data_IF_484964985744
#
_entry.id   IF_484964985744
#
_cell.length_a   1.000
_cell.length_b   1.000
_cell.length_c   1.000
_cell.angle_alpha   90.00
_cell.angle_beta   90.00
_cell.angle_gamma   90.00
#
_symmetry.space_group_name_H-M   'P 1'
#
loop_
_entity.id
_entity.type
_entity.pdbx_description
1 polymer ?
#
# COMPACT_ATOMS: atom_id res chain seq x y z
N UNK A 1 -34.37 54.23 -53.84
CA UNK A 1 -35.89 53.02 -53.63
C UNK A 1 -35.88 52.38 -54.91
N UNK A 2 -35.56 51.21 -54.88
CA UNK A 2 -35.33 50.15 -54.14
C UNK A 2 -34.27 49.13 -55.35
N UNK A 3 -33.96 48.00 -54.79
CA UNK A 3 -32.43 47.22 -55.16
C UNK A 3 -33.25 46.42 -56.23
N UNK A 4 -32.35 46.48 -57.26
CA UNK A 4 -32.06 45.61 -57.95
C UNK A 4 -31.38 44.04 -57.14
N UNK A 5 -31.73 43.12 -57.75
CA UNK A 5 -31.28 42.17 -58.62
C UNK A 5 -31.36 40.46 -58.39
N UNK A 6 -31.82 39.76 -59.13
CA UNK A 6 -31.84 39.46 -60.39
C UNK A 6 -31.13 38.15 -59.77
N UNK A 7 -32.42 37.12 -59.90
CA UNK A 7 -31.85 35.45 -60.21
C UNK A 7 -30.80 35.12 -60.82
N UNK A 8 -30.18 33.94 -60.89
CA UNK A 8 -29.97 33.04 -62.15
C UNK A 8 -29.41 31.55 -61.72
N UNK A 9 -29.82 30.42 -62.68
CA UNK A 9 -29.91 29.31 -62.37
C UNK A 9 -29.15 29.21 -64.05
N UNK A 10 -28.45 27.97 -64.27
CA UNK A 10 -27.10 27.93 -63.93
C UNK A 10 -26.38 27.93 -65.44
N UNK A 11 -25.06 27.65 -65.38
CA UNK A 11 -24.17 27.74 -66.36
C UNK A 11 -23.19 26.74 -65.92
N UNK A 12 -22.90 25.89 -66.92
CA UNK A 12 -21.19 24.63 -66.88
C UNK A 12 -20.51 25.30 -67.24
N UNK A 13 -19.41 25.03 -65.82
CA UNK A 13 -17.73 25.09 -66.03
C UNK A 13 -16.92 24.84 -64.41
N UNK A 14 -16.30 24.10 -64.04
CA UNK A 14 -15.70 23.13 -64.34
C UNK A 14 -15.14 21.88 -63.56
N UNK A 15 -14.42 21.05 -64.33
CA UNK A 15 -13.83 19.72 -64.15
C UNK A 15 -12.35 19.88 -63.13
N UNK A 16 -12.65 20.52 -62.22
CA UNK A 16 -11.38 20.19 -60.89
C UNK A 16 -12.41 20.46 -59.73
N UNK A 17 -13.02 19.22 -58.85
CA UNK A 17 -12.87 19.21 -57.63
C UNK A 17 -12.95 17.18 -57.57
N UNK A 18 -12.28 16.50 -57.88
CA UNK A 18 -12.66 15.27 -57.26
C UNK A 18 -10.86 14.65 -56.87
N UNK A 19 -10.67 14.26 -55.69
CA UNK A 19 -9.87 14.12 -55.44
C UNK A 19 -8.90 15.11 -54.14
N UNK A 20 -9.52 15.28 -53.20
CA UNK A 20 -8.55 15.57 -52.01
C UNK A 20 -9.57 15.21 -50.75
N UNK A 21 -9.98 13.75 -50.33
CA UNK A 21 -10.23 12.81 -49.51
C UNK A 21 -9.04 12.64 -48.63
N UNK A 22 -8.53 13.14 -47.59
CA UNK A 22 -7.80 12.93 -46.49
C UNK A 22 -8.24 11.43 -46.22
N UNK A 23 -7.56 10.49 -45.91
CA UNK A 23 -7.44 8.91 -45.83
C UNK A 23 -7.64 9.20 -44.30
N UNK A 24 -9.43 8.78 -43.91
CA UNK A 24 -9.65 8.24 -42.06
C UNK A 24 -8.28 7.43 -41.61
N UNK A 25 -8.11 7.90 -40.63
CA UNK A 25 -6.74 6.33 -40.10
C UNK A 25 -7.74 5.42 -39.72
N UNK A 26 -7.32 4.74 -40.72
CA UNK A 26 -7.72 3.36 -40.50
C UNK A 26 -7.20 2.95 -38.61
N UNK A 27 -8.31 2.66 -38.08
CA UNK A 27 -8.60 1.96 -36.58
C UNK A 27 -7.52 0.75 -36.61
N UNK A 28 -6.60 1.27 -36.14
CA UNK A 28 -5.37 0.07 -36.06
C UNK A 28 -6.09 -0.81 -35.07
N UNK A 29 -5.73 -2.24 -35.64
CA UNK A 29 -5.84 -3.42 -34.50
C UNK A 29 -4.86 -3.32 -33.24
N UNK A 30 -4.20 -2.75 -33.17
CA UNK A 30 -3.25 -2.90 -32.76
C UNK A 30 -3.68 -2.69 -31.21
N UNK A 31 -4.40 -2.15 -30.39
CA UNK A 31 -4.87 -2.11 -29.08
C UNK A 31 -5.52 -3.21 -28.57
N UNK A 32 -6.17 -4.24 -29.32
CA UNK A 32 -6.69 -4.88 -28.81
C UNK A 32 -5.64 -6.38 -28.61
N UNK A 33 -4.38 -6.40 -29.48
CA UNK A 33 -3.43 -7.33 -29.44
C UNK A 33 -2.58 -7.20 -28.47
N UNK A 34 -2.43 -5.80 -28.10
CA UNK A 34 -1.42 -5.22 -26.58
C UNK A 34 -2.25 -6.07 -25.15
N UNK A 35 -3.45 -5.33 -25.31
CA UNK A 35 -4.57 -6.27 -24.87
C UNK A 35 -4.84 -7.51 -24.22
N UNK A 36 -4.92 -8.33 -25.35
CA UNK A 36 -5.13 -9.70 -25.29
C UNK A 36 -3.77 -10.44 -25.18
N UNK A 37 -2.65 -9.59 -25.36
CA UNK A 37 -1.24 -10.64 -25.01
C UNK A 37 -1.16 -10.51 -23.45
N UNK A 38 -1.54 -9.86 -22.96
CA UNK A 38 -1.66 -9.21 -21.25
C UNK A 38 -2.29 -10.54 -20.76
N UNK A 39 -3.73 -10.52 -21.15
CA UNK A 39 -4.38 -11.75 -20.86
C UNK A 39 -3.76 -12.80 -21.16
N UNK A 40 -2.65 -13.61 -21.95
CA UNK A 40 -2.34 -14.50 -22.31
C UNK A 40 -1.43 -14.81 -21.58
N UNK A 41 -0.31 -13.86 -20.89
CA UNK A 41 0.33 -14.27 -19.46
C UNK A 41 -0.29 -14.90 -18.31
N UNK A 42 -1.27 -14.42 -18.39
CA UNK A 42 -1.72 -15.05 -17.08
C UNK A 42 -2.64 -16.33 -16.82
N UNK A 43 -2.43 -17.24 -18.05
CA UNK A 43 -3.56 -18.38 -18.18
C UNK A 43 -3.35 -19.51 -17.59
N UNK A 44 -1.50 -19.35 -17.43
CA UNK A 44 -0.83 -20.95 -16.95
C UNK A 44 -0.57 -20.82 -15.55
N UNK A 45 -0.32 -19.25 -15.16
CA UNK A 45 0.30 -18.85 -13.79
C UNK A 45 -0.21 -17.85 -12.86
N UNK A 46 -0.80 -17.60 -11.40
CA UNK A 46 -1.11 -16.52 -11.08
C UNK A 46 -0.01 -15.37 -11.72
N UNK A 47 -0.42 -14.10 -11.39
CA UNK A 47 0.53 -12.57 -11.89
C UNK A 47 1.65 -12.97 -10.42
N UNK A 48 2.65 -12.77 -10.63
CA UNK A 48 3.44 -12.70 -9.86
C UNK A 48 3.67 -11.23 -9.88
N UNK A 49 4.63 -11.31 -8.04
CA UNK A 49 4.89 -9.77 -7.34
C UNK A 49 5.90 -9.39 -7.52
N UNK A 50 7.38 -10.41 -8.50
CA UNK A 50 8.60 -10.48 -8.70
C UNK A 50 9.32 -9.61 -7.64
N UNK A 51 8.82 -9.99 -6.16
CA UNK A 51 9.49 -9.62 -5.04
C UNK A 51 10.05 -10.53 -4.07
N UNK A 52 10.91 -10.97 -3.41
CA UNK A 52 11.13 -11.83 -2.69
C UNK A 52 12.01 -10.50 -0.88
N UNK A 53 11.38 -11.39 -0.23
CA UNK A 53 12.03 -10.91 1.16
C UNK A 53 13.06 -11.52 2.03
N UNK A 54 13.90 -12.92 1.11
CA UNK A 54 14.84 -13.50 1.16
C UNK A 54 15.96 -12.46 0.64
N UNK A 55 16.01 -11.71 -0.77
CA UNK A 55 16.95 -11.12 -0.88
C UNK A 55 17.39 -9.84 -0.19
N UNK A 56 18.76 -9.25 -0.09
CA UNK A 56 19.10 -8.23 0.77
C UNK A 56 19.34 -8.42 2.04
N UNK A 57 19.04 -9.51 3.04
CA UNK A 57 19.02 -9.59 4.44
C UNK A 57 17.43 -8.91 4.86
N UNK A 58 16.57 -8.56 3.72
CA UNK A 58 15.55 -7.62 4.38
C UNK A 58 14.58 -8.43 5.16
N UNK A 59 14.76 -9.95 5.29
CA UNK A 59 14.10 -10.80 6.48
C UNK A 59 14.67 -10.58 7.94
N UNK A 60 15.91 -10.61 7.73
CA UNK A 60 16.76 -10.22 8.81
C UNK A 60 16.50 -9.08 9.32
N UNK A 61 16.35 -7.97 9.21
CA UNK A 61 16.35 -6.78 9.06
C UNK A 61 14.69 -6.54 9.82
N UNK A 62 13.80 -6.87 9.45
CA UNK A 62 12.51 -6.88 9.59
C UNK A 62 12.45 -8.05 10.93
N UNK A 63 12.85 -8.51 11.48
CA UNK A 63 13.01 -9.15 12.37
C UNK A 63 13.37 -8.39 13.51
N UNK A 64 14.92 -8.19 13.20
CA UNK A 64 15.15 -7.00 14.62
C UNK A 64 14.85 -5.99 14.65
N UNK A 65 13.93 -5.20 13.79
CA UNK A 65 12.94 -3.95 13.94
C UNK A 65 11.88 -4.66 14.80
N UNK A 66 11.47 -5.95 14.55
CA UNK A 66 9.93 -6.05 14.91
C UNK A 66 10.37 -6.35 16.97
N UNK A 67 11.92 -7.26 16.83
CA UNK A 67 12.43 -7.37 18.21
C UNK A 67 12.47 -6.53 18.75
N UNK A 68 12.94 -5.39 18.50
CA UNK A 68 13.55 -4.13 19.13
C UNK A 68 12.06 -3.95 19.46
N UNK A 69 11.15 -3.19 18.59
CA UNK A 69 9.77 -3.01 19.01
C UNK A 69 9.12 -3.28 19.37
N UNK A 70 8.92 -4.72 20.02
CA UNK A 70 8.07 -5.57 20.72
C UNK A 70 9.19 -5.59 22.34
N UNK A 71 10.73 -5.65 22.28
CA UNK A 71 10.71 -4.96 23.40
C UNK A 71 10.47 -3.46 24.11
N UNK A 72 10.86 -2.69 23.44
CA UNK A 72 10.28 -1.33 24.08
C UNK A 72 9.07 -1.05 24.13
N UNK A 73 8.15 -1.27 23.40
CA UNK A 73 6.54 -1.13 23.49
C UNK A 73 5.50 -2.23 24.14
N UNK A 74 6.79 -3.62 24.61
CA UNK A 74 6.19 -4.65 25.42
C UNK A 74 6.50 -5.03 26.95
N UNK A 75 8.04 -5.56 26.39
CA UNK A 75 8.57 -6.19 27.47
C UNK A 75 9.38 -4.91 28.42
N UNK A 76 9.56 -4.19 27.83
CA UNK A 76 10.24 -2.86 29.07
C UNK A 76 8.96 -2.38 30.01
N UNK A 77 8.16 -1.46 29.34
CA UNK A 77 6.97 -1.32 30.03
C UNK A 77 6.34 -2.25 31.38
N UNK A 78 6.24 -3.23 30.66
CA UNK A 78 5.96 -3.86 31.84
C UNK A 78 6.79 -4.50 33.21
N UNK A 79 8.01 -4.89 32.55
CA UNK A 79 9.09 -5.02 33.49
C UNK A 79 9.43 -3.92 34.75
N UNK A 80 10.18 -2.69 33.40
CA UNK A 80 9.70 -1.33 35.12
C UNK A 80 8.56 -0.90 35.41
N UNK A 81 7.53 -1.43 35.29
CA UNK A 81 6.46 -0.74 36.03
C UNK A 81 5.96 -1.99 37.13
N UNK A 82 6.44 -2.83 36.87
CA UNK A 82 6.29 -4.09 38.22
C UNK A 82 7.74 -3.91 38.98
N UNK A 83 8.92 -3.83 38.46
CA UNK A 83 10.24 -3.83 39.23
C UNK A 83 10.32 -2.43 40.23
N UNK A 84 9.72 -1.38 39.76
CA UNK A 84 10.08 -0.13 40.23
C UNK A 84 8.78 0.06 40.93
N UNK A 85 7.62 0.15 41.11
CA UNK A 85 6.43 -0.28 41.97
C UNK A 85 6.81 -1.04 43.33
N UNK A 86 7.04 -2.37 43.12
CA UNK A 86 7.01 -3.64 43.65
C UNK A 86 8.51 -3.85 44.53
N UNK A 87 9.95 -3.56 43.80
CA UNK A 87 11.01 -3.44 44.13
C UNK A 87 11.89 -2.42 44.71
N UNK A 88 11.22 -1.08 43.72
CA UNK A 88 11.91 0.09 44.42
C UNK A 88 11.00 0.79 45.34
N UNK A 89 9.61 0.60 45.66
CA UNK A 89 8.75 1.20 46.50
C UNK A 89 8.54 2.55 45.70
N UNK A 90 8.51 3.13 44.48
CA UNK A 90 8.46 4.04 44.04
C UNK A 90 7.24 4.62 44.02
N UNK A 91 7.41 6.03 44.05
CA UNK A 91 5.44 6.38 43.39
C UNK A 91 5.09 5.94 42.49
N UNK A 92 3.55 6.00 41.99
CA UNK A 92 3.00 5.94 40.64
C UNK A 92 3.78 6.77 39.79
N UNK A 93 4.09 7.99 39.86
CA UNK A 93 3.88 8.95 39.46
C UNK A 93 5.83 8.94 38.80
N UNK A 94 6.43 8.46 40.03
CA UNK A 94 7.52 8.62 39.76
C UNK A 94 8.14 7.36 38.46
N UNK A 95 7.37 6.16 38.88
CA UNK A 95 7.83 4.88 38.16
C UNK A 95 6.91 5.50 36.63
N UNK A 96 5.68 5.63 36.47
CA UNK A 96 5.39 6.62 35.34
C UNK A 96 5.94 7.31 34.75
N UNK A 97 6.75 8.46 34.71
CA UNK A 97 7.79 9.75 34.36
C UNK A 97 8.81 8.39 34.05
N UNK A 98 9.72 8.18 34.81
CA UNK A 98 10.37 7.01 34.43
C UNK A 98 10.50 6.11 33.09
N UNK A 99 9.22 5.02 33.31
CA UNK A 99 8.99 4.43 31.94
C UNK A 99 8.80 5.39 30.36
N UNK A 100 7.61 6.51 30.77
CA UNK A 100 7.30 7.18 29.24
C UNK A 100 8.46 8.44 29.07
N UNK A 101 9.77 8.30 29.79
CA UNK A 101 11.03 8.59 29.21
C UNK A 101 11.65 8.03 27.91
N UNK A 102 11.54 6.13 28.46
CA UNK A 102 11.98 5.35 28.27
C UNK A 102 11.31 5.20 26.80
N UNK A 103 10.29 5.06 26.58
CA UNK A 103 9.25 4.28 25.83
C UNK A 103 9.35 5.46 24.41
N UNK A 104 9.45 4.94 22.76
CA UNK A 104 8.86 5.76 21.95
C UNK A 104 10.47 6.10 21.08
N UNK A 105 11.52 5.99 21.34
CA UNK A 105 12.63 5.86 20.53
C UNK A 105 12.54 5.07 19.23
N UNK A 106 12.65 3.72 19.79
CA UNK A 106 12.92 2.85 18.51
C UNK A 106 11.35 2.89 17.35
N UNK A 107 10.54 3.33 18.21
CA UNK A 107 9.08 3.39 17.46
C UNK A 107 8.99 4.82 16.83
N UNK A 108 9.57 5.64 17.61
CA UNK A 108 9.63 7.69 17.00
C UNK A 108 10.62 7.08 15.89
N UNK A 109 12.04 6.56 15.27
CA UNK A 109 12.87 6.05 14.70
C UNK A 109 12.34 5.69 13.47
N UNK A 110 11.59 4.57 13.44
CA UNK A 110 10.90 3.95 12.66
C UNK A 110 9.93 4.85 11.85
N UNK A 111 8.92 5.54 12.71
CA UNK A 111 8.23 6.35 12.13
C UNK A 111 8.92 7.65 11.16
N UNK A 112 9.89 7.95 11.78
CA UNK A 112 10.85 8.87 11.05
C UNK A 112 11.34 8.84 9.82
N UNK A 113 11.88 7.67 10.19
CA UNK A 113 12.86 6.98 8.86
C UNK A 113 11.80 6.57 8.08
N UNK A 114 10.73 6.41 7.91
CA UNK A 114 9.55 5.93 6.90
C UNK A 114 9.26 7.20 6.45
N UNK A 115 9.15 8.18 7.34
CA UNK A 115 8.86 9.54 6.69
C UNK A 115 9.64 10.56 5.83
N UNK A 116 10.97 10.12 6.66
CA UNK A 116 11.92 10.21 5.72
C UNK A 116 12.32 9.43 4.39
N UNK A 117 11.31 8.49 4.16
CA UNK A 117 11.89 7.66 3.02
C UNK A 117 10.85 7.88 1.64
N UNK A 118 9.31 8.43 2.82
CA UNK A 118 8.63 9.19 1.52
C UNK A 118 9.05 10.43 1.04
N UNK A 119 9.49 11.44 1.80
CA UNK A 119 9.36 12.78 1.14
C UNK A 119 11.18 13.29 0.76
N UNK A 120 12.03 12.47 1.40
CA UNK A 120 13.22 13.04 1.11
C UNK A 120 14.40 12.00 0.90
N UNK A 121 14.20 10.80 1.33
CA UNK A 121 14.96 9.61 0.70
C UNK A 121 15.10 9.74 -0.53
N UNK A 122 16.47 9.15 -1.21
CA UNK A 122 16.75 9.04 -2.24
C UNK A 122 16.37 7.45 -3.14
N UNK A 123 15.40 8.18 -4.53
CA UNK A 123 14.33 7.30 -4.94
C UNK A 123 13.27 7.32 -4.41
N UNK A 124 12.93 8.56 -3.57
CA UNK A 124 11.62 8.87 -2.81
C UNK A 124 10.49 8.79 -3.80
N UNK A 125 10.51 9.19 -4.90
CA UNK A 125 9.80 9.09 -6.48
C UNK A 125 9.01 8.05 -6.48
N UNK A 126 9.77 6.89 -6.20
CA UNK A 126 9.06 5.27 -6.36
C UNK A 126 8.68 5.01 -5.22
N UNK A 127 8.99 5.24 -3.74
CA UNK A 127 8.62 4.91 -2.54
C UNK A 127 7.17 5.46 -2.39
N UNK A 128 6.83 6.46 -3.12
CA UNK A 128 5.54 7.29 -2.54
C UNK A 128 4.53 6.57 -3.38
N UNK A 129 3.24 6.87 -2.94
CA UNK A 129 1.67 6.60 -3.45
C UNK A 129 1.84 6.96 -5.18
N UNK A 130 1.30 5.93 -5.97
CA UNK A 130 1.25 5.90 -7.80
C UNK A 130 0.27 7.72 -7.35
N UNK A 131 0.60 8.84 -8.32
CA UNK A 131 -0.08 9.36 -8.65
C UNK A 131 0.15 10.43 -7.48
N UNK A 132 0.79 10.52 -6.42
CA UNK A 132 0.72 11.16 -4.99
C UNK A 132 2.17 12.40 -5.60
N UNK A 133 1.52 13.11 -5.35
CA UNK A 133 2.22 14.72 -5.60
C UNK A 133 3.72 14.21 -4.71
N UNK A 134 4.31 15.73 -4.37
CA UNK A 134 5.95 15.42 -3.96
C UNK A 134 5.56 15.36 -1.57
N UNK A 135 4.74 16.00 -1.22
CA UNK A 135 4.69 15.58 0.05
C UNK A 135 4.08 14.43 0.29
N UNK A 136 3.15 13.41 -0.91
CA UNK A 136 2.19 12.63 -0.96
C UNK A 136 2.43 11.73 0.85
N UNK A 137 1.64 11.30 1.32
CA UNK A 137 2.11 10.87 2.37
C UNK A 137 0.83 9.34 1.94
N UNK A 138 1.36 7.46 2.39
CA UNK A 138 0.46 6.87 1.96
C UNK A 138 -0.10 6.17 3.24
N UNK A 139 -1.22 5.43 2.71
CA UNK A 139 -2.35 5.31 3.98
C UNK A 139 -1.50 4.73 5.33
N UNK A 140 -0.37 3.68 5.05
CA UNK A 140 0.13 3.18 6.68
C UNK A 140 0.77 4.34 7.38
N UNK A 141 1.16 5.15 6.74
CA UNK A 141 1.60 6.16 7.47
C UNK A 141 0.60 7.14 7.93
N UNK A 142 -0.58 7.50 7.65
CA UNK A 142 -1.73 7.91 8.44
C UNK A 142 -2.11 7.43 9.67
N UNK A 143 -1.55 5.73 8.73
CA UNK A 143 -2.37 4.64 9.86
C UNK A 143 -1.49 4.42 11.46
N UNK A 144 -0.62 4.31 11.21
CA UNK A 144 0.72 4.74 12.23
C UNK A 144 0.82 6.29 12.62
N UNK A 145 0.75 7.32 12.45
CA UNK A 145 0.15 8.31 12.85
C UNK A 145 -1.06 8.60 14.00
N UNK A 146 -2.19 8.06 13.11
CA UNK A 146 -3.40 7.75 14.16
C UNK A 146 -3.02 6.36 15.24
N UNK A 147 -2.10 5.37 15.41
CA UNK A 147 -1.82 4.30 16.09
C UNK A 147 -0.80 5.25 17.11
N UNK A 148 0.16 5.76 16.94
CA UNK A 148 0.81 6.58 17.77
C UNK A 148 0.72 7.88 18.29
N UNK A 149 -0.36 8.37 18.24
CA UNK A 149 -1.48 9.11 18.73
C UNK A 149 -2.53 8.57 20.00
N UNK A 150 -3.06 7.84 19.53
CA UNK A 150 -4.04 6.85 20.46
C UNK A 150 -2.80 6.21 21.82
N UNK A 151 -1.90 5.62 21.02
CA UNK A 151 -0.85 5.66 22.15
C UNK A 151 -0.42 6.77 23.14
N UNK A 152 0.16 7.71 22.52
CA UNK A 152 0.68 8.87 23.28
C UNK A 152 -0.03 9.43 24.14
N UNK A 153 -1.64 10.04 23.24
CA UNK A 153 -2.17 10.81 24.07
C UNK A 153 -2.66 10.36 25.75
N UNK A 154 -2.98 9.01 25.83
CA UNK A 154 -3.11 8.59 27.24
C UNK A 154 -2.00 8.38 27.88
N UNK A 155 -1.27 7.96 27.34
CA UNK A 155 0.28 8.11 27.97
C UNK A 155 0.53 9.37 28.61
N UNK A 156 0.23 10.17 27.73
CA UNK A 156 0.88 11.73 28.45
C UNK A 156 0.16 12.25 29.21
N UNK A 157 -1.38 11.90 29.05
CA UNK A 157 -2.42 12.68 30.27
C UNK A 157 -2.91 11.91 31.61
N UNK A 158 -2.15 10.49 31.11
CA UNK A 158 -1.99 9.59 32.35
C UNK A 158 -1.04 9.65 33.46
N UNK A 159 0.03 9.65 33.02
CA UNK A 159 1.25 10.75 33.34
C UNK A 159 1.39 12.30 34.06
N UNK A 160 0.71 12.94 33.34
CA UNK A 160 0.91 14.26 33.91
C UNK A 160 -0.12 14.83 34.82
N UNK A 161 -1.39 13.95 35.48
CA UNK A 161 -2.00 14.08 35.88
C UNK A 161 -1.39 13.92 37.36
N UNK A 162 -1.80 14.76 38.43
CA UNK A 162 -1.05 14.60 40.29
C UNK A 162 -2.24 14.20 41.11
N UNK A 163 -2.18 13.10 41.49
CA UNK A 163 -1.43 11.94 41.39
C UNK A 163 -1.69 11.43 39.99
N UNK A 164 -0.29 10.50 39.14
CA UNK A 164 -0.21 10.51 38.30
C UNK A 164 -1.53 8.89 38.17
N UNK A 165 -2.56 8.76 36.86
CA UNK A 165 -3.09 7.91 36.92
C UNK A 165 -2.83 6.54 35.63
N UNK A 166 -2.44 5.36 36.64
CA UNK A 166 -1.84 4.42 35.59
C UNK A 166 -2.85 3.32 34.64
N UNK A 167 -4.58 3.42 35.25
CA UNK A 167 -5.54 3.17 34.49
C UNK A 167 -5.84 3.95 32.95
N UNK A 168 -5.33 5.45 33.00
CA UNK A 168 -5.16 5.95 31.88
C UNK A 168 -3.99 5.73 31.15
N UNK A 169 -2.77 5.32 31.84
CA UNK A 169 -1.62 4.95 30.82
C UNK A 169 -1.59 3.82 30.24
N UNK A 170 -2.45 2.66 31.39
CA UNK A 170 -2.92 0.87 30.70
C UNK A 170 -3.65 1.41 29.45
N UNK A 171 -4.34 2.32 29.02
CA UNK A 171 -5.48 2.31 27.84
C UNK A 171 -4.33 2.28 26.41
N UNK A 172 -2.98 2.97 26.53
CA UNK A 172 -2.02 3.60 25.51
C UNK A 172 -2.63 2.11 24.59
N UNK A 173 -1.86 0.55 24.71
CA UNK A 173 -2.22 -0.32 23.89
C UNK A 173 -3.44 -0.79 23.23
N UNK A 174 -4.61 -0.90 24.21
CA UNK A 174 -5.78 -1.05 23.77
C UNK A 174 -6.63 0.40 22.96
N UNK A 175 -6.42 1.65 23.18
CA UNK A 175 -6.51 2.48 22.08
C UNK A 175 -6.05 2.57 20.55
N UNK A 176 -4.09 2.43 20.99
CA UNK A 176 -3.37 1.64 19.89
C UNK A 176 -4.36 0.58 18.94
N UNK A 177 -4.87 -0.66 19.50
CA UNK A 177 -5.35 -1.61 18.74
C UNK A 177 -6.74 -1.11 18.06
N UNK A 178 -7.52 -0.21 18.65
CA UNK A 178 -8.64 0.48 17.98
C UNK A 178 -8.27 0.95 16.70
N UNK A 179 -7.29 2.04 16.87
CA UNK A 179 -6.58 2.96 15.72
C UNK A 179 -6.16 1.99 14.76
N UNK A 180 -5.73 0.58 14.52
CA UNK A 180 -5.12 -0.13 13.78
C UNK A 180 -6.52 -1.20 13.13
N UNK A 181 -7.02 -1.60 14.48
CA UNK A 181 -8.19 -2.38 13.84
C UNK A 181 -9.43 -2.56 13.62
N UNK A 182 -9.89 -0.94 13.06
CA UNK A 182 -11.18 0.10 13.08
C UNK A 182 -11.16 -0.01 11.22
N UNK A 183 -10.25 0.49 11.17
CA UNK A 183 -10.07 0.79 9.80
C UNK A 183 -9.99 -1.02 8.91
N UNK A 184 -9.62 -1.46 9.75
CA UNK A 184 -9.56 -3.04 8.97
C UNK A 184 -11.03 -3.76 8.96
N UNK A 185 -11.95 -3.49 9.91
CA UNK A 185 -12.96 -3.85 10.32
C UNK A 185 -14.16 -3.56 9.57
N UNK A 186 -14.19 -1.92 9.66
CA UNK A 186 -14.81 -1.25 8.72
C UNK A 186 -14.85 -1.39 7.29
N UNK A 187 -13.54 -1.41 6.64
CA UNK A 187 -13.77 -1.51 5.13
C UNK A 187 -13.47 -3.32 4.51
N UNK A 188 -13.16 -4.01 5.67
CA UNK A 188 -13.54 -5.64 5.85
C UNK A 188 -15.34 -5.91 5.72
N UNK A 189 -15.82 -5.55 6.42
CA UNK A 189 -17.05 -5.62 6.71
C UNK A 189 -17.97 -4.74 5.46
N UNK A 190 -17.57 -3.77 4.88
CA UNK A 190 -18.42 -3.03 4.18
C UNK A 190 -17.40 -2.46 2.83
N UNK A 191 -16.85 -4.05 2.17
CA UNK A 191 -16.03 -3.48 0.71
C UNK A 191 -17.27 -2.63 -0.40
N UNK A 192 -16.69 -1.83 -0.52
CA UNK A 192 -16.52 -1.50 -2.41
C UNK A 192 -18.08 -0.03 -2.02
N UNK A 193 -18.30 0.50 -0.90
CA UNK A 193 -19.44 1.21 -0.37
C UNK A 193 -19.00 2.31 0.33
N UNK A 194 -17.73 2.04 1.08
CA UNK A 194 -17.11 3.19 1.89
C UNK A 194 -15.81 3.98 0.72
N UNK A 195 -16.18 5.65 0.44
CA UNK A 195 -15.51 6.22 -0.23
C UNK A 195 -15.16 7.10 0.37
N UNK A 196 -13.88 7.51 0.32
CA UNK A 196 -13.22 8.53 0.77
C UNK A 196 -12.83 9.59 -0.13
N UNK A 197 -13.08 11.13 -0.09
CA UNK A 197 -12.77 11.89 -0.34
C UNK A 197 -11.73 12.77 -0.96
N UNK A 198 -10.59 11.81 -0.15
CA UNK A 198 -8.94 11.87 -0.39
C UNK A 198 -9.00 10.87 -0.74
N UNK A 199 -7.14 10.82 -1.40
CA UNK A 199 -6.82 9.70 -1.78
C UNK A 199 -6.17 9.12 -0.65
N UNK A 200 -6.45 7.36 -1.11
CA UNK A 200 -5.52 6.19 -0.12
C UNK A 200 -4.58 5.71 -0.37
N UNK A 201 -3.87 6.16 0.11
CA UNK A 201 -2.19 5.25 -0.87
C UNK A 201 -2.47 5.54 -2.48
N UNK A 202 -2.09 4.32 -3.19
CA UNK A 202 -2.44 4.03 -4.52
C UNK A 202 -3.91 4.58 -5.49
N UNK A 203 -4.77 4.48 -4.16
CA UNK A 203 -5.92 5.02 -4.95
C UNK A 203 -6.69 6.22 -5.03
N UNK A 204 -7.00 6.29 -6.13
CA UNK A 204 -7.30 7.66 -6.24
C UNK A 204 -9.29 8.17 -5.12
N UNK A 205 -9.24 9.58 -4.97
CA UNK A 205 -10.53 10.00 -4.20
C UNK A 205 -11.53 9.09 -4.92
N UNK A 206 -12.82 9.35 -4.35
CA UNK A 206 -14.06 8.71 -4.09
C UNK A 206 -13.95 7.82 -5.12
N UNK A 207 -13.32 6.74 -5.65
CA UNK A 207 -12.89 5.39 -5.36
C UNK A 207 -13.08 4.24 -4.34
N UNK A 208 -14.24 2.88 -4.74
CA UNK A 208 -14.33 2.32 -3.69
C UNK A 208 -13.25 1.76 -2.84
N UNK A 209 -13.69 1.72 -2.02
CA UNK A 209 -11.99 1.17 -1.06
C UNK A 209 -12.19 -0.34 -0.80
N UNK A 210 -10.78 -1.17 -1.75
CA UNK A 210 -10.89 -2.35 -0.76
C UNK A 210 -11.03 -2.52 0.62
N UNK A 211 -10.60 -3.58 1.17
CA UNK A 211 -10.34 -3.97 2.93
C UNK A 211 -8.94 -2.99 3.25
N UNK A 212 -8.89 -3.05 4.05
CA UNK A 212 -7.58 -2.16 4.85
C UNK A 212 -6.17 -2.85 4.42
N UNK A 213 -6.21 -4.00 4.51
CA UNK A 213 -5.24 -5.01 4.71
C UNK A 213 -4.56 -4.50 3.23
N UNK A 214 -5.12 -4.45 1.95
CA UNK A 214 -4.31 -3.86 0.88
C UNK A 214 -3.73 -3.51 0.60
N UNK A 215 -4.01 -1.71 1.61
CA UNK A 215 -2.90 -1.14 1.65
C UNK A 215 -1.65 -1.24 3.02
N UNK A 216 -1.77 -1.68 3.68
CA UNK A 216 -1.14 -2.17 4.32
C UNK A 216 -0.20 -3.08 4.02
N UNK A 217 -0.36 -3.63 2.87
CA UNK A 217 0.50 -4.80 2.38
C UNK A 217 1.26 -4.36 1.35
N UNK A 218 0.42 -3.20 0.87
CA UNK A 218 1.04 -2.36 -0.69
C UNK A 218 2.03 -1.44 -0.10
N UNK A 219 2.04 -0.50 1.19
CA UNK A 219 2.84 0.50 1.70
C UNK A 219 4.11 -0.29 2.53
N UNK A 220 3.78 -1.33 3.34
CA UNK A 220 5.12 -1.63 4.07
C UNK A 220 5.48 -2.44 2.90
N UNK A 221 5.40 -3.13 1.90
CA UNK A 221 6.08 -3.96 1.10
C UNK A 221 6.83 -2.58 0.14
N UNK A 222 6.32 -1.50 0.01
CA UNK A 222 6.66 -0.83 -1.46
C UNK A 222 7.94 -0.07 -0.40
N UNK A 223 7.66 0.25 0.73
CA UNK A 223 8.31 1.21 1.29
C UNK A 223 9.30 0.58 1.82
N UNK A 224 9.19 0.15 3.33
CA UNK A 224 9.88 -0.60 4.57
C UNK A 224 10.87 -2.22 3.86
N UNK A 225 9.89 -2.37 2.84
CA UNK A 225 10.64 -4.15 1.82
C UNK A 225 11.09 -3.56 0.67
N UNK A 226 11.52 -2.37 -0.12
CA UNK A 226 11.37 -1.33 -0.90
C UNK A 226 11.53 -1.95 -2.01
N UNK A 227 10.15 -2.74 -2.73
CA UNK A 227 10.02 -2.72 -3.54
C UNK A 227 8.99 -1.67 -4.67
N UNK A 228 8.80 -0.52 -3.62
CA UNK A 228 8.94 0.23 -4.92
C UNK A 228 7.55 1.09 -5.35
N UNK A 229 7.34 1.71 -6.56
CA UNK A 229 6.00 1.37 -7.88
C UNK A 229 6.20 0.43 -8.05
N UNK A 230 7.50 -0.65 -8.70
CA UNK A 230 6.90 -1.64 -9.24
C UNK A 230 6.19 -2.79 -8.71
N UNK A 231 6.34 -2.90 -7.98
CA UNK A 231 5.60 -4.07 -6.23
C UNK A 231 4.22 -3.26 -6.03
N UNK A 232 3.88 -1.60 -6.16
CA UNK A 232 2.38 -1.09 -6.10
C UNK A 232 1.82 -1.77 -7.75
N UNK A 233 2.49 -1.56 -8.46
CA UNK A 233 1.97 -1.93 -9.70
C UNK A 233 1.62 -3.65 -9.71
N UNK A 234 2.89 -4.55 -9.60
CA UNK A 234 2.60 -6.03 -9.38
C UNK A 234 1.38 -6.17 -8.58
N UNK A 235 1.49 -5.82 -7.13
CA UNK A 235 -0.03 -6.04 -6.13
C UNK A 235 -1.28 -5.64 -6.53
N UNK A 236 -1.13 -4.18 -7.16
CA UNK A 236 -2.58 -4.34 -8.16
C UNK A 236 -3.10 -4.97 -9.02
N UNK A 237 -1.94 -5.38 -9.82
CA UNK A 237 -2.83 -6.43 -11.11
C UNK A 237 -2.87 -7.11 -10.79
N UNK A 238 -2.01 -7.92 -9.70
CA UNK A 238 -2.55 -9.57 -8.47
C UNK A 238 -3.61 -9.49 -7.85
N UNK A 239 -4.20 -8.26 -7.38
CA UNK A 239 -5.32 -8.18 -6.64
C UNK A 239 -6.72 -7.84 -7.54
N UNK A 240 -6.42 -7.17 -8.35
CA UNK A 240 -7.84 -7.32 -9.63
C UNK A 240 -7.88 -8.58 -10.47
N UNK A 241 -7.33 -9.23 -10.44
CA UNK A 241 -7.18 -10.58 -11.22
C UNK A 241 -7.45 -11.96 -10.16
N UNK A 242 -6.74 -11.78 -9.03
CA UNK A 242 -7.33 -13.27 -8.33
C UNK A 242 -8.46 -12.83 -7.38
N UNK A 243 -9.45 -13.81 -7.53
CA UNK A 243 -10.47 -14.00 -6.54
C UNK A 243 -10.10 -14.22 -5.12
N UNK A 244 -8.82 -15.38 -5.18
CA UNK A 244 -8.24 -15.90 -4.20
C UNK A 244 -7.54 -14.61 -3.04
N UNK A 245 -6.77 -14.04 -3.64
CA UNK A 245 -6.14 -12.68 -3.51
C UNK A 245 -7.16 -11.95 -2.60
N UNK A 246 -8.21 -11.64 -3.41
CA UNK A 246 -9.33 -10.51 -2.95
C UNK A 246 -9.42 -11.00 -1.42
N UNK A 247 -10.25 -12.49 -1.46
CA UNK A 247 -10.80 -13.22 -0.28
C UNK A 247 -9.77 -13.37 0.78
N UNK A 248 -8.57 -13.29 1.02
CA UNK A 248 -7.70 -13.32 1.86
C UNK A 248 -7.08 -12.06 2.53
N UNK A 249 -7.28 -11.07 1.67
CA UNK A 249 -7.14 -9.40 2.01
C UNK A 249 -8.54 -9.21 2.95
N UNK A 250 -9.36 -9.38 2.16
CA UNK A 250 -10.88 -9.13 2.91
C UNK A 250 -11.06 -10.05 4.42
N UNK A 251 -10.92 -11.86 3.99
CA UNK A 251 -11.05 -11.99 5.55
C UNK A 251 -9.56 -11.75 6.34
N UNK A 252 -8.80 -11.96 6.13
CA UNK A 252 -8.03 -11.32 7.29
C UNK A 252 -8.00 -9.84 7.61
N UNK A 253 -8.79 -8.84 7.02
CA UNK A 253 -9.03 -7.63 7.09
C UNK A 253 -9.99 -7.78 8.17
N UNK A 254 -11.10 -8.60 8.13
CA UNK A 254 -12.16 -9.26 8.87
C UNK A 254 -11.66 -9.73 10.53
N UNK A 255 -10.86 -10.43 9.97
CA UNK A 255 -10.51 -11.38 10.98
C UNK A 255 -9.88 -10.51 12.23
N UNK A 256 -8.88 -9.85 11.87
CA UNK A 256 -8.04 -8.79 12.70
C UNK A 256 -8.93 -7.72 13.55
N UNK A 257 -9.70 -7.02 12.19
CA UNK A 257 -10.65 -6.10 12.83
C UNK A 257 -11.74 -6.58 13.69
N UNK A 258 -12.51 -7.40 13.52
CA UNK A 258 -13.38 -8.57 14.80
C UNK A 258 -12.26 -8.86 16.04
N UNK A 259 -11.36 -9.10 15.96
CA UNK A 259 -10.95 -9.91 17.35
C UNK A 259 -10.42 -9.10 17.43
N UNK A 260 -9.39 -7.81 17.39
CA UNK A 260 -8.47 -6.82 17.45
C UNK A 260 -9.56 -5.82 18.53
N UNK A 261 -10.99 -5.83 17.44
CA UNK A 261 -11.85 -4.60 18.12
C UNK A 261 -12.11 -5.53 19.86
N UNK A 262 -13.05 -6.80 18.92
CA UNK A 262 -13.34 -7.52 20.91
C UNK A 262 -12.27 -7.27 21.98
N UNK A 263 -10.81 -7.62 21.68
CA UNK A 263 -9.84 -8.04 22.64
C UNK A 263 -10.01 -6.45 23.22
N UNK A 264 -9.40 -5.45 22.09
CA UNK A 264 -9.35 -3.62 22.66
C UNK A 264 -10.71 -3.58 23.64
N UNK A 265 -12.11 -3.79 23.29
CA UNK A 265 -13.12 -3.33 24.09
C UNK A 265 -13.05 -3.98 25.73
N UNK A 266 -12.36 -5.14 25.45
CA UNK A 266 -12.50 -5.61 26.83
C UNK A 266 -11.38 -5.49 27.48
N UNK A 267 -10.21 -5.28 27.06
CA UNK A 267 -9.42 -4.49 28.23
C UNK A 267 -9.54 -3.25 28.26
N UNK A 268 -10.70 -2.07 27.78
CA UNK A 268 -11.18 -0.88 28.44
C UNK A 268 -11.79 -1.28 29.08
N UNK A 269 -12.87 -1.99 29.40
CA UNK A 269 -13.29 -2.46 30.16
C UNK A 269 -12.82 -2.61 31.62
N UNK A 270 -12.11 -3.68 31.15
CA UNK A 270 -11.08 -4.59 32.64
C UNK A 270 -10.51 -3.83 32.59
N UNK A 271 -9.87 -1.92 32.34
CA UNK A 271 -9.20 -1.70 33.00
C UNK A 271 -9.77 -0.67 33.54
N UNK A 272 -11.14 -0.39 33.84
CA UNK A 272 -12.08 0.13 34.99
C UNK A 272 -12.48 -0.51 36.07
N UNK A 273 -12.78 -2.22 35.77
CA UNK A 273 -13.53 -2.96 36.67
C UNK A 273 -12.41 -3.08 37.62
N UNK A 274 -11.00 -3.25 37.06
CA UNK A 274 -9.61 -4.13 38.09
C UNK A 274 -9.02 -3.02 38.60
N UNK A 275 -7.74 -3.54 39.63
CA UNK A 275 -6.89 -2.84 40.46
C UNK A 275 -5.89 -2.18 39.37
N UNK A 276 -5.28 -1.38 39.33
CA UNK A 276 -4.31 -0.75 38.71
C UNK A 276 -3.10 -1.29 38.43
N UNK A 277 -3.07 -1.93 38.32
CA UNK A 277 -1.67 -3.30 38.59
C UNK A 277 -2.30 -4.46 37.31
N UNK A 278 -3.36 -4.73 38.25
CA UNK A 278 -3.79 -5.57 36.79
C UNK A 278 -4.54 -5.50 35.43
N UNK A 279 -4.51 -3.80 36.10
CA UNK A 279 -5.15 -2.97 34.64
C UNK A 279 -4.17 -2.65 33.91
N UNK A 280 -3.07 -2.33 34.05
CA UNK A 280 -1.70 -2.13 33.87
C UNK A 280 -1.23 -3.03 32.94
N UNK A 281 -1.03 -4.43 33.78
CA UNK A 281 -0.76 -5.29 33.14
C UNK A 281 -1.19 -6.12 32.28
N UNK A 282 -2.64 -6.12 32.27
CA UNK A 282 -3.88 -6.94 31.02
C UNK A 282 -3.36 -5.97 29.60
N UNK A 283 -3.55 -4.17 30.27
CA UNK A 283 -3.71 -3.49 28.92
C UNK A 283 -2.31 -3.22 28.10
N UNK A 284 -1.29 -3.64 28.77
CA UNK A 284 0.05 -3.63 27.99
C UNK A 284 0.49 -5.41 27.58
N UNK A 285 0.26 -6.36 28.42
CA UNK A 285 0.22 -8.18 28.40
C UNK A 285 -0.37 -8.19 26.54
N UNK A 286 -1.53 -8.45 26.84
CA UNK A 286 -2.68 -9.07 25.99
C UNK A 286 -2.81 -8.83 24.61
N UNK A 287 -2.44 -7.23 24.31
CA UNK A 287 -2.16 -6.38 22.72
C UNK A 287 -1.02 -7.45 22.26
N UNK A 288 -0.06 -7.61 22.70
CA UNK A 288 1.03 -8.44 22.39
C UNK A 288 0.95 -10.12 22.31
N UNK A 289 0.48 -10.85 22.86
CA UNK A 289 0.13 -11.89 23.07
C UNK A 289 -0.86 -11.96 21.96
N UNK A 290 -2.45 -11.42 21.72
CA UNK A 290 -3.11 -11.50 20.58
C UNK A 290 -1.89 -11.44 19.44
N UNK A 291 -1.51 -9.96 19.33
CA UNK A 291 -0.81 -9.77 17.92
C UNK A 291 -0.01 -10.73 17.41
N UNK A 292 0.85 -11.76 18.24
CA UNK A 292 1.42 -13.06 18.07
C UNK A 292 0.85 -14.46 17.50
N UNK A 293 -0.46 -14.37 18.24
CA UNK A 293 -0.81 -15.91 17.88
C UNK A 293 -1.72 -14.82 16.85
N UNK A 294 -2.39 -13.71 16.15
CA UNK A 294 -3.47 -13.42 14.17
C UNK A 294 -2.67 -13.52 13.76
N UNK A 295 -0.89 -12.73 14.16
CA UNK A 295 0.70 -12.92 13.04
C UNK A 295 0.54 -14.36 12.48
N UNK A 296 0.69 -15.14 13.51
CA UNK A 296 0.59 -16.83 13.73
C UNK A 296 -0.05 -17.43 12.70
N UNK A 297 -1.66 -17.31 13.04
CA UNK A 297 -2.73 -17.94 12.27
C UNK A 297 -3.01 -17.40 11.29
N UNK A 298 -2.38 -16.10 11.08
CA UNK A 298 -2.72 -15.36 9.44
C UNK A 298 -1.61 -16.01 8.50
N UNK A 299 -0.30 -15.99 8.96
CA UNK A 299 0.95 -16.65 8.92
C UNK A 299 0.51 -18.21 7.97
N UNK A 300 0.28 -19.12 8.62
CA UNK A 300 -0.87 -20.41 8.26
C UNK A 300 -1.85 -20.56 7.41
N UNK A 301 -2.64 -19.09 7.57
CA UNK A 301 -4.01 -19.42 6.36
C UNK A 301 -3.86 -18.57 4.96
N UNK A 302 -2.87 -17.79 4.99
CA UNK A 302 -1.92 -17.28 3.94
C UNK A 302 -1.53 -18.53 3.26
N UNK A 303 -0.66 -18.74 3.66
CA UNK A 303 0.18 -20.28 2.81
C UNK A 303 -0.33 -20.87 2.39
N UNK A 304 -1.59 -21.37 3.09
CA UNK A 304 -2.67 -22.71 2.69
C UNK A 304 -3.37 -21.65 1.20
N UNK A 305 -3.79 -20.84 1.55
CA UNK A 305 -4.95 -19.87 0.56
C UNK A 305 -3.87 -19.58 -0.55
N UNK A 306 -2.53 -19.48 -0.86
CA UNK A 306 -1.65 -19.19 -1.49
C UNK A 306 -1.61 -20.74 -2.57
N UNK A 307 -1.03 -21.89 -1.76
CA UNK A 307 -1.09 -22.87 -2.34
C UNK A 307 -2.53 -23.54 -3.05
N UNK A 308 -3.88 -23.21 -2.03
CA UNK A 308 -5.13 -23.45 -2.87
C UNK A 308 -5.15 -22.95 -4.38
N UNK A 309 -4.37 -21.07 -4.80
CA UNK A 309 -4.58 -20.30 -5.29
C UNK A 309 -4.06 -21.32 -6.86
N UNK A 310 -2.32 -21.22 -6.30
CA UNK A 310 -1.27 -21.91 -7.17
C UNK A 310 -2.19 -23.83 -8.22
N UNK A 311 -2.68 -24.12 -7.32
CA UNK A 311 -3.60 -25.42 -7.24
C UNK A 311 -5.04 -25.54 -8.46
N UNK A 312 -5.93 -23.96 -7.85
CA UNK A 312 -6.88 -23.70 -8.24
C UNK A 312 -7.20 -23.14 -9.58
N UNK A 313 -6.03 -22.39 -9.70
CA UNK A 313 -5.13 -21.23 -11.20
C UNK A 313 -6.05 -21.54 -12.46
N UNK A 314 -7.07 -21.04 -12.72
CA UNK A 314 -7.76 -21.49 -14.40
C UNK A 314 -7.56 -19.42 -14.72
N UNK A 315 -7.04 -19.07 -15.36
CA UNK A 315 -6.57 -17.72 -15.69
C UNK A 315 -7.54 -17.08 -15.96
N UNK A 316 -8.46 -16.13 -15.47
CA UNK A 316 -9.52 -15.40 -16.17
C UNK A 316 -9.34 -15.20 -17.74
N UNK A 317 -10.26 -16.06 -18.27
CA UNK A 317 -10.85 -16.63 -19.36
C UNK A 317 -11.94 -15.35 -19.56
N UNK A 318 -11.84 -14.20 -20.09
CA UNK A 318 -13.07 -13.24 -20.45
C UNK A 318 -14.37 -14.48 -20.98
N UNK A 319 -15.18 -14.29 -20.68
CA UNK A 319 -16.25 -14.35 -21.57
C UNK A 319 -16.85 -13.46 -22.12
N UNK A 320 -16.45 -12.90 -23.55
CA UNK A 320 -17.17 -12.31 -23.93
C UNK A 320 -18.41 -13.13 -24.61
N UNK A 321 -19.51 -12.27 -24.20
CA UNK A 321 -20.73 -12.43 -24.56
C UNK A 321 -20.73 -11.55 -26.09
N UNK A 322 -20.41 -11.65 -26.99
CA UNK A 322 -20.62 -10.75 -28.63
C UNK A 322 -21.55 -11.90 -29.04
N UNK A 323 -22.61 -12.46 -28.28
CA UNK A 323 -23.77 -13.40 -29.08
C UNK A 323 -24.73 -12.70 -29.01
N UNK A 324 -24.99 -11.43 -29.74
CA UNK A 324 -26.07 -10.42 -30.08
C UNK A 324 -25.94 -9.11 -30.96
N UNK A 325 -25.04 -9.10 -31.64
CA UNK A 325 -25.15 -8.49 -33.11
C UNK A 325 -24.86 -9.00 -34.41
N UNK A 326 -25.42 -10.14 -34.59
CA UNK A 326 -25.35 -10.35 -35.87
C UNK A 326 -26.06 -8.91 -36.76
N UNK A 327 -25.30 -8.81 -37.86
CA UNK A 327 -25.58 -7.68 -38.89
C UNK A 327 -27.26 -8.30 -39.51
N UNK A 328 -27.96 -7.22 -39.00
CA UNK A 328 -30.12 -7.40 -39.70
C UNK A 328 -29.05 -6.75 -41.04
N UNK A 329 -29.22 -7.28 -42.16
CA UNK A 329 -29.31 -7.47 -43.87
C UNK A 329 -30.52 -6.33 -43.75
N UNK A 330 -30.41 -4.43 -44.28
CA UNK A 330 -31.17 -3.67 -44.85
C UNK A 330 -31.93 -4.33 -45.80
N UNK A 331 -33.59 -4.44 -45.85
CA UNK A 331 -34.23 -4.70 -46.73
C UNK A 331 -35.90 -4.36 -46.10
N UNK A 332 -36.47 -2.91 -46.98
CA UNK A 332 -37.56 -2.64 -47.19
C UNK A 332 -38.57 -2.56 -45.81
N UNK A 333 -38.68 -1.01 -45.91
CA UNK A 333 -40.06 -0.93 -46.03
C UNK A 333 -40.18 0.44 -45.27
N UNK A 334 -40.54 1.42 -46.34
CA UNK A 334 -41.57 3.10 -45.55
C UNK A 334 -42.72 3.07 -45.10
N UNK A 335 -43.18 3.24 -43.69
CA UNK A 335 -44.08 4.00 -43.47
C UNK A 335 -44.11 4.65 -41.83
N UNK A 336 -44.52 5.81 -41.59
CA UNK A 336 -45.82 6.60 -40.69
C UNK A 336 -45.20 6.93 -39.97
N UNK A 337 -44.77 8.42 -40.31
CA UNK A 337 -45.03 9.59 -38.78
C UNK A 337 -46.07 9.10 -38.07
N UNK A 338 -45.69 9.86 -36.70
CA UNK A 338 -46.12 10.84 -35.65
C UNK A 338 -45.82 11.10 -34.59
N UNK A 339 -45.66 12.67 -34.31
CA UNK A 339 -45.20 13.47 -33.02
C UNK A 339 -45.31 13.16 -31.70
N UNK A 340 -44.37 12.74 -30.57
CA UNK A 340 -45.00 13.68 -29.57
C UNK A 340 -43.59 13.99 -28.81
N UNK A 341 -43.27 15.00 -28.59
CA UNK A 341 -42.92 15.98 -26.97
C UNK A 341 -42.14 15.75 -26.74
N UNK A 342 -40.45 16.26 -25.94
CA UNK A 342 -40.42 16.65 -24.77
C UNK A 342 -39.70 16.21 -23.63
N UNK A 343 -38.72 15.73 -23.34
CA UNK A 343 -38.07 15.88 -21.81
C UNK A 343 -36.31 16.19 -21.99
N UNK A 344 -36.49 17.90 -22.13
CA UNK A 344 -34.84 17.99 -21.55
C UNK A 344 -33.87 17.01 -20.40
N UNK A 345 -33.05 16.42 -21.25
CA UNK A 345 -31.89 15.96 -20.83
C UNK A 345 -30.29 16.96 -20.56
N UNK A 346 -30.03 17.01 -19.64
CA UNK A 346 -29.18 17.70 -19.54
C UNK A 346 -27.63 17.04 -19.89
N UNK A 347 -26.53 17.83 -20.15
CA UNK A 347 -25.35 17.42 -21.20
C UNK A 347 -24.34 16.07 -20.43
N UNK A 348 -24.65 14.93 -20.84
CA UNK A 348 -23.78 13.93 -20.06
C UNK A 348 -22.37 14.70 -20.42
N UNK A 349 -21.53 14.88 -19.23
CA UNK A 349 -19.99 14.78 -18.81
C UNK A 349 -19.64 13.52 -19.62
N UNK A 350 -18.59 14.07 -20.86
CA UNK A 350 -17.48 13.22 -21.34
C UNK A 350 -16.28 13.73 -20.35
N UNK A 351 -16.08 12.52 -19.73
CA UNK A 351 -14.91 12.52 -18.79
C UNK A 351 -14.02 12.31 -20.26
N UNK A 352 -13.01 12.96 -19.99
CA UNK A 352 -11.60 13.14 -20.76
C UNK A 352 -10.90 11.66 -19.96
N UNK A 353 -10.72 10.84 -20.71
CA UNK A 353 -9.75 9.58 -20.30
C UNK A 353 -8.20 10.22 -20.53
N UNK A 354 -7.82 10.97 -19.94
CA UNK A 354 -6.11 11.11 -20.39
C UNK A 354 -5.95 9.97 -21.15
N UNK A 355 -5.01 9.63 -22.32
CA UNK A 355 -4.47 8.24 -22.97
C UNK A 355 -3.31 8.21 -22.45
N UNK A 356 -3.42 6.51 -21.37
CA UNK A 356 -2.23 6.46 -21.00
C UNK A 356 -0.79 6.44 -22.46
N UNK A 357 -0.10 7.63 -21.53
CA UNK A 357 1.31 7.55 -22.76
C UNK A 357 2.05 6.86 -21.74
N UNK A 358 2.35 5.70 -22.85
CA UNK A 358 3.12 4.90 -22.73
C UNK A 358 4.96 5.34 -22.48
N UNK A 359 4.92 5.70 -21.10
CA UNK A 359 6.20 6.06 -20.91
C UNK A 359 7.06 4.53 -21.11
N UNK A 360 8.08 4.38 -21.99
CA UNK A 360 9.61 3.88 -21.86
C UNK A 360 10.11 3.95 -20.72
N UNK A 361 9.72 3.48 -19.52
CA UNK A 361 10.61 3.20 -18.01
C UNK A 361 11.66 2.16 -18.48
N UNK A 362 13.22 2.90 -18.60
CA UNK A 362 14.32 2.58 -18.43
C UNK A 362 14.47 1.69 -17.08
N UNK A 363 14.50 0.65 -16.57
CA UNK A 363 14.34 -0.31 -15.57
C UNK A 363 15.96 0.51 -14.70
N UNK A 364 15.51 1.33 -14.29
CA UNK A 364 16.55 1.83 -13.00
C UNK A 364 17.26 0.65 -12.84
N UNK A 365 18.63 0.61 -13.22
CA UNK A 365 19.61 0.02 -12.57
C UNK A 365 19.65 0.74 -11.33
N UNK A 366 19.18 0.20 -9.84
CA UNK A 366 19.28 0.15 -8.57
C UNK A 366 21.16 0.97 -8.30
N UNK A 367 21.25 2.17 -8.02
CA UNK A 367 22.54 2.47 -7.59
C UNK A 367 23.05 1.87 -5.50
N UNK A 368 22.63 0.78 -5.68
CA UNK A 368 23.29 0.34 -4.48
C UNK A 368 23.44 -1.03 -4.36
N UNK A 369 24.57 -0.68 -4.93
CA UNK A 369 25.96 -1.17 -5.08
C UNK A 369 27.13 -0.74 -4.30
N UNK A 370 26.47 -0.80 -2.44
CA UNK A 370 27.72 -0.81 -1.96
C UNK A 370 28.81 -1.71 -1.99
N UNK A 371 30.09 -1.47 -1.70
CA UNK A 371 31.27 -2.11 -1.70
C UNK A 371 32.16 -3.40 -2.55
N UNK A 372 32.22 -3.32 -3.92
CA UNK A 372 32.86 -3.50 -4.93
C UNK A 372 34.65 -2.48 -5.29
N UNK A 373 34.27 -1.16 -4.49
CA UNK A 373 34.90 -0.37 -4.90
C UNK A 373 35.36 -0.30 -3.53
N UNK A 374 35.19 -1.06 -2.13
CA UNK A 374 36.03 -0.65 -0.85
C UNK A 374 36.52 -2.21 -0.84
N UNK A 375 36.15 -3.24 -1.75
CA UNK A 375 36.96 -4.83 -1.94
C UNK A 375 38.31 -3.96 -3.13
N UNK A 376 38.34 -3.55 -3.94
CA UNK A 376 39.07 -3.34 -5.02
C UNK A 376 40.21 -2.00 -4.43
N UNK A 377 39.76 -0.99 -3.49
CA UNK A 377 40.36 -0.44 -2.69
C UNK A 377 41.43 -0.87 -1.37
N UNK A 378 40.53 -1.80 -0.96
CA UNK A 378 41.64 -2.49 0.29
C UNK A 378 42.41 -3.69 -0.58
N UNK A 379 42.29 -4.35 -2.00
CA UNK A 379 42.94 -5.37 -2.56
C UNK A 379 44.16 -4.35 -3.32
N UNK A 380 43.72 -3.04 -3.55
CA UNK A 380 44.78 -2.68 -4.09
C UNK A 380 45.79 -2.28 -2.78
N UNK A 381 45.51 -1.76 -1.72
CA UNK A 381 46.55 -1.60 -0.84
C UNK A 381 47.19 -2.48 0.08
N UNK A 382 46.45 -3.61 0.00
CA UNK A 382 46.85 -5.32 0.22
C UNK A 382 48.03 -5.06 -0.87
N UNK A 383 48.54 -4.89 -2.29
CA UNK A 383 48.96 -5.14 -3.12
C UNK A 383 50.27 -4.11 -3.35
N UNK A 384 50.10 -2.53 -2.68
CA UNK A 384 51.12 -1.79 -2.78
C UNK A 384 51.67 -1.93 -1.58
N UNK A 385 51.20 -2.81 0.07
CA UNK A 385 52.00 -3.08 1.04
C UNK A 385 53.03 -4.26 1.04
N UNK A 386 53.15 -5.22 -0.04
CA UNK A 386 54.09 -6.23 -0.65
C UNK A 386 55.34 -5.16 -0.66
N UNK A 387 56.45 -5.26 0.01
CA UNK A 387 57.86 -5.22 -0.02
C UNK A 387 58.25 -5.59 -1.57
N UNK A 388 59.25 -5.01 -2.19
CA UNK A 388 59.60 -4.85 -3.28
C UNK A 388 60.73 -6.00 -2.75
N UNK A 389 61.17 -7.17 -3.31
CA UNK A 389 62.46 -8.24 -3.40
C UNK A 389 63.26 -7.50 -4.14
N UNK A 390 64.10 -7.39 -3.44
CA UNK A 390 65.35 -6.33 -4.26
C UNK A 390 66.31 -7.92 -5.32
N UNK A 391 67.04 -8.03 -6.22
CA UNK A 391 67.28 -8.41 -6.65
C UNK A 391 68.44 -9.02 -5.68
N UNK A 392 68.73 -10.90 -5.44
CA UNK A 392 69.36 -11.34 -5.20
C UNK A 392 70.65 -11.78 -6.46
N UNK A 393 71.61 -10.43 -5.38
CA UNK A 393 72.89 -10.55 -6.49
C UNK A 393 73.68 -12.09 -5.87
N UNK A 394 75.01 -12.59 -6.63
CA UNK A 394 75.93 -13.71 -6.52
C UNK A 394 76.69 -12.49 -5.95
N UNK A 395 78.00 -14.02 -5.65
CA UNK A 395 79.05 -13.76 -4.77
C UNK A 395 79.04 -13.31 -3.55
N UNK A 396 80.25 -13.45 -2.49
CA UNK A 396 81.15 -14.49 -2.25
C UNK A 396 81.57 -14.43 -1.02
N UNK A 397 82.50 -15.95 -0.44
CA UNK A 397 83.64 -15.56 0.37
C UNK A 397 82.84 -15.83 1.99
#
# INVERSE_FOLDING_TARGET
>A
MGDHTVVPSPSSDSHVHLQNEKPHPRVTTAPLAAVQSHYEVYRESPPSLDYSLDENNRKRYIGVWFALLFFEAGVLPLILFFALRWGAHLSITINLAIITSLIGSVSGYKFAQRQWLLWLGEGHQTRRPIGAGRWGVDSMQILLTLAMTAFFVPLIIGSSVNPANARIVALALPLTMLALTLPLLLTGLLPDTLRFPLRVSSLPAWKPLPPFAYFIVEDVLAVDGGGCTAFRQAWRVRYEESLVMRQVVRRTSVAWGVTGFIVAAGLIVSSRLNTEDIAYGLCYGVPWAWAFAMAFLTVLYVRRALVRERRDWKGASPTPSLEEVAPKTEEGVRRGRSERRGSTMSPVHKEHTLPIEEGRYDRPVLPFRMSDRSREARDRERRDARPVEGPRGHDAV
#
